data_IF_428040711145
#
_entry.id   IF_428040711145
#
_cell.length_a   1.000
_cell.length_b   1.000
_cell.length_c   1.000
_cell.angle_alpha   90.00
_cell.angle_beta   90.00
_cell.angle_gamma   90.00
#
_symmetry.space_group_name_H-M   'P 1'
#
loop_
_entity.id
_entity.type
_entity.pdbx_description
1 polymer ?
#
# COMPACT_ATOMS: atom_id res chain seq x y z
N UNK A 1 2.95 2.38 -19.06
CA UNK A 1 3.70 2.21 -17.30
C UNK A 1 2.93 3.02 -16.54
N UNK A 2 2.66 2.40 -15.81
CA UNK A 2 2.34 3.29 -14.33
C UNK A 2 3.36 4.08 -13.84
N UNK A 3 3.07 5.39 -13.77
CA UNK A 3 3.78 5.94 -13.10
C UNK A 3 4.45 6.09 -11.61
N UNK A 4 3.51 5.55 -10.41
CA UNK A 4 3.75 5.44 -9.42
C UNK A 4 5.28 3.79 -8.80
N UNK A 5 4.71 2.48 -9.99
CA UNK A 5 5.59 1.97 -10.07
C UNK A 5 7.07 2.30 -10.68
N UNK A 6 7.34 3.13 -11.27
CA UNK A 6 8.40 3.59 -11.77
C UNK A 6 9.28 4.69 -10.82
N UNK A 7 8.50 5.35 -9.66
CA UNK A 7 8.76 6.04 -8.80
C UNK A 7 9.29 5.57 -7.94
N UNK A 8 8.58 4.31 -7.42
CA UNK A 8 8.69 2.98 -6.57
C UNK A 8 10.36 2.50 -6.55
N UNK A 9 10.57 1.98 -8.26
CA UNK A 9 11.86 1.26 -8.69
C UNK A 9 13.26 2.46 -8.40
N UNK A 10 12.50 3.45 -8.45
CA UNK A 10 13.84 4.81 -9.00
C UNK A 10 14.21 4.97 -7.07
N UNK A 11 14.03 4.92 -6.04
CA UNK A 11 13.42 5.49 -4.71
C UNK A 11 13.83 4.29 -4.01
N UNK A 12 13.53 2.75 -4.33
CA UNK A 12 13.29 1.93 -3.08
C UNK A 12 14.58 1.32 -4.32
N UNK A 13 15.59 0.49 -2.96
CA UNK A 13 16.42 -0.41 -3.22
C UNK A 13 15.66 -1.55 -4.18
N UNK A 14 15.92 -2.51 -3.68
CA UNK A 14 14.88 -4.16 -4.15
C UNK A 14 13.44 -4.33 -3.53
N UNK A 15 12.84 -4.28 -4.85
CA UNK A 15 10.90 -4.27 -4.64
C UNK A 15 10.79 -5.03 -4.82
N UNK A 16 9.74 -6.16 -4.82
CA UNK A 16 9.11 -7.22 -4.92
C UNK A 16 7.27 -6.58 -5.76
N UNK A 17 7.58 -6.53 -7.01
CA UNK A 17 6.78 -5.83 -7.92
C UNK A 17 5.57 -6.79 -8.15
N UNK A 18 5.55 -8.09 -7.91
CA UNK A 18 5.06 -9.13 -8.50
C UNK A 18 3.71 -9.58 -7.06
N UNK A 19 4.60 -9.09 -5.80
CA UNK A 19 3.46 -9.11 -4.54
C UNK A 19 2.49 -7.63 -4.94
N UNK A 20 3.21 -6.69 -4.77
CA UNK A 20 2.23 -5.41 -5.22
C UNK A 20 0.84 -5.86 -6.20
N UNK A 21 1.93 -6.56 -7.16
CA UNK A 21 0.83 -6.81 -8.48
C UNK A 21 -0.30 -7.73 -8.02
N UNK A 22 0.12 -8.86 -7.59
CA UNK A 22 -0.72 -9.84 -7.12
C UNK A 22 -2.24 -8.94 -5.57
N UNK A 23 -1.24 -8.47 -5.03
CA UNK A 23 -2.48 -7.24 -3.94
C UNK A 23 -3.20 -6.54 -5.01
N UNK A 24 -2.41 -6.09 -5.77
CA UNK A 24 -3.81 -4.90 -6.86
C UNK A 24 -4.36 -5.43 -7.41
N UNK A 25 -4.49 -7.08 -7.62
CA UNK A 25 -5.26 -7.65 -8.63
C UNK A 25 -6.18 -8.38 -7.81
N UNK A 26 -6.26 -8.59 -6.33
CA UNK A 26 -6.98 -9.13 -4.95
C UNK A 26 -8.32 -7.70 -5.12
N UNK A 27 -7.84 -6.60 -4.92
CA UNK A 27 -8.48 -5.58 -4.41
C UNK A 27 -9.34 -5.09 -5.53
N UNK A 28 -9.17 -5.59 -6.89
CA UNK A 28 -9.14 -5.04 -8.32
C UNK A 28 -9.26 -3.49 -8.70
N UNK A 29 -7.64 -3.46 -8.12
CA UNK A 29 -7.16 -2.00 -8.80
C UNK A 29 -5.89 -1.70 -9.17
N UNK A 30 -5.59 -0.97 -10.01
CA UNK A 30 -4.18 -0.79 -10.25
C UNK A 30 -2.89 0.12 -9.36
N UNK A 31 -2.12 -0.45 -9.77
CA UNK A 31 -0.94 0.70 -8.53
C UNK A 31 -1.59 1.67 -8.28
N UNK A 32 -1.15 2.32 -9.37
CA UNK A 32 -1.93 4.35 -9.70
C UNK A 32 -2.64 4.56 -8.95
N UNK A 33 -4.31 3.56 -9.09
CA UNK A 33 -5.41 4.02 -8.16
C UNK A 33 -5.30 3.50 -6.76
N UNK A 34 -4.53 2.56 -6.15
CA UNK A 34 -4.16 2.45 -5.01
C UNK A 34 -3.64 3.66 -4.57
N UNK A 35 -2.64 4.24 -5.12
CA UNK A 35 -1.99 5.60 -4.56
C UNK A 35 -2.88 6.68 -4.55
N UNK A 36 -3.50 6.77 -5.65
CA UNK A 36 -4.82 8.15 -6.01
C UNK A 36 -5.76 7.71 -4.94
N UNK A 37 -6.34 6.38 -4.65
CA UNK A 37 -7.20 6.05 -3.49
C UNK A 37 -7.18 7.42 -2.35
N UNK A 38 -5.54 6.71 -2.39
CA UNK A 38 -5.09 7.84 -0.91
C UNK A 38 -5.71 9.00 -0.17
N UNK A 39 -5.41 9.54 -1.57
CA UNK A 39 -5.92 11.20 -1.55
C UNK A 39 -7.61 11.78 -2.13
N UNK A 40 -7.97 12.37 -1.10
CA UNK A 40 -9.03 13.55 -1.51
C UNK A 40 -8.90 15.22 -1.98
N UNK A 41 -9.54 15.51 -2.40
CA UNK A 41 -9.76 17.14 -2.43
C UNK A 41 -10.82 17.49 -1.62
N UNK A 42 -9.88 18.94 -1.11
CA UNK A 42 -10.80 19.92 -0.39
C UNK A 42 -12.19 20.40 -1.26
N UNK A 43 -13.05 20.67 -0.99
CA UNK A 43 -14.28 20.61 -2.03
C UNK A 43 -14.61 22.44 -2.65
N UNK A 44 -13.82 22.88 -1.60
CA UNK A 44 -13.93 24.39 -1.53
C UNK A 44 -12.55 24.81 -1.94
N UNK A 45 -11.46 24.39 -2.07
CA UNK A 45 -9.72 24.89 -2.36
C UNK A 45 -8.82 23.84 -3.80
N UNK A 46 -9.91 22.80 -3.52
CA UNK A 46 -9.47 21.25 -4.46
C UNK A 46 -8.46 21.27 -4.10
N UNK A 47 -7.85 21.57 -2.88
CA UNK A 47 -6.48 20.99 -2.45
C UNK A 47 -6.54 19.50 -2.19
N UNK A 48 -5.41 18.89 -2.56
CA UNK A 48 -5.30 17.09 -2.44
C UNK A 48 -4.47 17.05 -1.02
N UNK A 49 -5.21 16.49 -0.29
CA UNK A 49 -4.66 16.13 1.50
C UNK A 49 -4.70 14.61 1.29
N UNK A 50 -4.29 13.49 2.14
CA UNK A 50 -4.18 12.22 2.42
C UNK A 50 -5.34 11.95 3.75
N UNK A 51 -6.06 11.43 3.37
CA UNK A 51 -7.37 10.82 3.69
C UNK A 51 -6.85 9.58 4.77
N UNK A 52 -7.17 9.44 6.29
CA UNK A 52 -6.48 8.85 7.14
C UNK A 52 -7.70 7.07 7.10
N UNK A 53 -8.72 8.09 7.16
CA UNK A 53 -9.63 6.47 6.56
C UNK A 53 -9.42 5.92 5.29
N UNK A 54 -9.27 6.45 4.61
CA UNK A 54 -8.86 5.48 3.10
C UNK A 54 -7.49 4.60 3.43
N UNK A 55 -6.40 5.41 4.14
CA UNK A 55 -5.34 4.74 4.64
C UNK A 55 -5.90 3.55 5.71
N UNK A 56 -6.50 3.63 6.36
CA UNK A 56 -7.00 2.76 7.54
C UNK A 56 -7.90 1.68 6.74
N UNK A 57 -8.58 1.68 5.51
CA UNK A 57 -9.56 0.92 4.71
C UNK A 57 -8.31 0.07 3.85
N UNK A 58 -7.04 0.87 3.44
CA UNK A 58 -6.23 0.20 2.56
C UNK A 58 -5.69 -0.84 3.79
N UNK A 59 -5.17 -0.82 5.14
CA UNK A 59 -4.54 -1.49 6.30
C UNK A 59 -5.52 -2.92 6.55
N UNK A 60 -7.32 -2.57 6.20
CA UNK A 60 -7.70 -3.40 6.57
C UNK A 60 -7.98 -4.40 5.13
N UNK A 61 -7.66 -3.86 3.87
CA UNK A 61 -7.22 -4.79 2.51
C UNK A 61 -6.10 -5.69 2.74
N UNK A 62 -5.36 -5.12 3.21
CA UNK A 62 -3.65 -5.88 3.41
C UNK A 62 -3.96 -7.02 4.52
N UNK A 63 -4.53 -7.19 5.49
CA UNK A 63 -5.19 -7.84 6.38
C UNK A 63 -5.81 -8.97 6.18
N UNK A 64 -6.53 -8.68 5.36
CA UNK A 64 -7.82 -9.65 4.37
C UNK A 64 -7.06 -10.47 2.97
N UNK A 65 -5.82 -9.94 2.46
CA UNK A 65 -4.94 -10.32 1.62
C UNK A 65 -3.86 -11.28 2.32
N UNK A 66 -3.30 -10.82 3.31
CA UNK A 66 -2.50 -11.56 3.83
C UNK A 66 -3.28 -12.37 4.68
N UNK A 67 -3.99 -12.46 5.28
CA UNK A 67 -5.34 -13.43 5.64
C UNK A 67 -5.61 -14.77 4.91
N UNK A 68 -5.98 -14.47 3.02
CA UNK A 68 -6.00 -14.81 2.22
C UNK A 68 -5.41 -15.66 1.80
N UNK A 69 -4.10 -15.22 1.67
CA UNK A 69 -2.77 -15.93 1.59
C UNK A 69 -2.06 -17.13 2.52
N UNK A 70 -3.02 -17.32 3.62
CA UNK A 70 -2.59 -17.72 5.18
C UNK A 70 -0.95 -17.69 5.03
N UNK A 71 -0.32 -16.26 5.02
CA UNK A 71 0.58 -15.98 5.99
C UNK A 71 0.37 -15.22 7.47
N UNK A 72 1.33 -15.63 8.17
CA UNK A 72 1.14 -15.57 9.69
C UNK A 72 2.59 -15.23 10.40
N UNK A 73 2.42 -14.40 11.32
CA UNK A 73 3.76 -14.01 12.23
C UNK A 73 4.15 -13.28 11.24
N UNK A 74 5.86 -12.94 11.61
CA UNK A 74 6.50 -12.36 11.29
C UNK A 74 6.28 -12.24 9.06
N UNK A 75 6.02 -13.26 8.29
CA UNK A 75 6.06 -13.37 6.98
C UNK A 75 4.75 -12.40 6.64
N UNK A 76 3.27 -12.48 7.39
CA UNK A 76 2.43 -11.69 6.80
C UNK A 76 3.10 -10.04 7.09
N UNK A 77 3.56 -9.58 8.21
CA UNK A 77 4.00 -8.08 8.04
C UNK A 77 5.05 -7.99 7.83
N UNK A 78 6.16 -8.97 6.99
CA UNK A 78 6.68 -8.25 6.08
C UNK A 78 6.74 -8.33 4.70
N UNK A 79 5.36 -9.33 4.36
CA UNK A 79 4.73 -9.43 3.13
C UNK A 79 3.90 -8.14 2.69
N UNK A 80 2.85 -7.75 4.05
CA UNK A 80 2.15 -6.15 4.09
C UNK A 80 3.07 -5.47 4.10
N UNK A 81 4.02 -5.26 4.22
CA UNK A 81 5.25 -4.07 4.42
C UNK A 81 6.06 -3.63 3.07
N UNK A 82 6.05 -4.66 2.07
CA UNK A 82 6.40 -4.12 0.98
C UNK A 82 5.30 -3.12 0.00
N UNK A 83 3.83 -3.56 0.09
CA UNK A 83 2.86 -2.84 -0.08
C UNK A 83 3.21 -1.09 0.06
N UNK A 84 3.10 -1.35 1.54
CA UNK A 84 3.14 0.02 2.34
C UNK A 84 4.40 0.53 1.95
N UNK A 85 5.42 0.00 2.05
CA UNK A 85 6.79 0.50 1.12
C UNK A 85 6.55 1.64 0.08
N UNK A 86 5.55 0.28 -0.70
CA UNK A 86 5.52 1.19 -2.49
C UNK A 86 4.39 2.61 -2.25
N UNK A 87 3.52 2.30 -1.34
CA UNK A 87 2.67 3.63 -0.62
C UNK A 87 3.66 4.97 -0.29
N UNK A 88 4.36 4.27 1.02
CA UNK A 88 5.65 5.39 1.64
C UNK A 88 6.14 6.22 0.27
N UNK A 89 6.64 5.31 -0.73
CA UNK A 89 7.90 6.21 -1.64
C UNK A 89 6.80 6.84 -2.51
N UNK A 90 5.22 6.59 -2.74
CA UNK A 90 4.56 7.24 -3.74
C UNK A 90 3.82 8.61 -2.80
N UNK A 91 4.08 8.96 -1.30
CA UNK A 91 3.67 10.04 -0.64
C UNK A 91 2.98 9.65 0.44
N UNK A 92 2.49 8.42 0.12
CA UNK A 92 1.27 7.56 1.46
C UNK A 92 1.85 7.36 2.72
N UNK A 93 2.64 8.28 3.71
CA UNK A 93 2.81 7.98 5.11
C UNK A 93 1.54 6.85 5.41
N UNK A 94 1.75 5.82 5.59
CA UNK A 94 0.68 4.42 5.93
C UNK A 94 1.96 3.34 7.36
N UNK A 95 1.32 3.20 8.47
CA UNK A 95 1.78 2.63 9.21
C UNK A 95 0.97 0.90 9.75
N UNK A 96 1.20 -0.23 9.93
CA UNK A 96 0.67 -1.56 9.86
C UNK A 96 0.87 -2.05 11.27
N UNK A 97 1.03 -3.56 11.06
CA UNK A 97 1.35 -4.25 12.42
C UNK A 97 2.71 -4.36 13.18
N UNK A 98 3.33 -4.00 14.19
CA UNK A 98 4.45 -4.38 14.49
C UNK A 98 5.12 -5.50 14.62
N UNK A 99 5.94 -6.84 14.06
CA UNK A 99 6.13 -7.42 14.48
C UNK A 99 7.29 -7.69 16.05
N UNK A 100 6.90 -7.86 17.06
CA UNK A 100 7.67 -8.20 18.34
C UNK A 100 7.57 -9.27 18.33
N UNK A 101 8.58 -9.60 18.72
CA UNK A 101 9.07 -11.42 18.69
C UNK A 101 8.43 -11.91 19.36
N UNK A 102 7.70 -13.41 19.19
CA UNK A 102 7.37 -14.35 20.07
C UNK A 102 8.50 -15.10 20.20
#
# INVERSE_FOLDING_TARGET
MTGAVARWRATAGRVDEDLLADFCHHIGTTPDELVTFCFLCRRDTGERFLSVRRRAVVNTWLDEFVAARGWTGKEAVVRANVVRGFLIHNGVPIQGAVWLRG
#
